data_IF_907441104679
#
_entry.id   IF_907441104679
#
_cell.length_a   1.000
_cell.length_b   1.000
_cell.length_c   1.000
_cell.angle_alpha   90.00
_cell.angle_beta   90.00
_cell.angle_gamma   90.00
#
_symmetry.space_group_name_H-M   'P 1'
#
loop_
_entity.id
_entity.type
_entity.pdbx_description
1 polymer ?
#
# COMPACT_ATOMS: atom_id res chain seq x y z
N UNK A 1 -9.38 9.02 43.43
CA UNK A 1 -9.02 9.70 42.72
C UNK A 1 -9.42 9.16 41.36
N UNK A 2 -10.56 8.81 40.72
CA UNK A 2 -11.54 8.69 39.66
C UNK A 2 -10.50 7.87 38.70
N UNK A 3 -10.94 6.19 38.57
CA UNK A 3 -10.42 5.23 37.74
C UNK A 3 -11.19 6.08 35.95
N UNK A 4 -10.53 6.43 35.22
CA UNK A 4 -11.20 7.12 34.17
C UNK A 4 -11.33 5.62 33.44
N UNK A 5 -13.04 5.70 32.97
CA UNK A 5 -13.65 4.73 32.07
C UNK A 5 -13.34 4.75 31.10
N UNK A 6 -12.29 4.73 30.58
CA UNK A 6 -11.76 4.35 29.08
C UNK A 6 -12.14 3.48 28.18
N UNK A 7 -12.79 3.44 27.76
CA UNK A 7 -13.20 1.87 27.09
C UNK A 7 -12.42 1.13 26.48
N UNK A 8 -12.36 0.17 26.95
CA UNK A 8 -11.52 -1.10 26.88
C UNK A 8 -11.94 -1.72 25.20
N UNK A 9 -13.19 -1.72 25.05
CA UNK A 9 -13.59 -2.53 23.77
C UNK A 9 -13.89 -1.13 22.37
N UNK A 10 -12.86 -1.29 21.72
CA UNK A 10 -13.29 -1.05 20.76
C UNK A 10 -13.88 -1.54 19.05
N UNK A 11 -15.03 -0.96 18.27
CA UNK A 11 -15.86 -1.89 17.37
C UNK A 11 -15.80 -1.13 16.04
N UNK A 12 -14.86 -1.40 15.27
CA UNK A 12 -14.94 -0.27 13.89
C UNK A 12 -15.52 -1.25 12.88
N UNK A 13 -16.37 -0.78 12.23
CA UNK A 13 -17.03 -1.45 11.16
C UNK A 13 -16.95 -0.60 9.50
N UNK A 14 -16.44 -0.83 8.54
CA UNK A 14 -16.51 -0.80 7.07
C UNK A 14 -17.18 -1.11 5.95
N UNK A 15 -17.43 0.33 5.46
CA UNK A 15 -18.48 0.09 4.71
C UNK A 15 -18.46 0.98 3.50
N UNK A 16 -18.89 0.32 1.94
CA UNK A 16 -19.24 0.61 0.73
C UNK A 16 -20.07 0.61 0.20
N UNK A 17 -21.14 1.33 -0.49
CA UNK A 17 -22.09 1.18 -1.36
C UNK A 17 -23.14 0.02 -0.57
N UNK A 18 -22.71 -0.25 0.56
CA UNK A 18 -24.05 -0.75 1.08
C UNK A 18 -24.91 -0.09 2.51
N UNK A 19 -24.98 0.90 2.21
CA UNK A 19 -26.24 1.41 3.67
C UNK A 19 -27.11 0.87 4.17
N UNK A 20 -28.12 0.08 3.26
CA UNK A 20 -28.95 -0.80 3.78
C UNK A 20 -28.24 -1.84 4.89
N UNK A 21 -27.69 -2.66 4.34
CA UNK A 21 -27.30 -3.74 4.79
C UNK A 21 -26.27 -3.40 6.33
N UNK A 22 -25.62 -1.95 6.13
CA UNK A 22 -24.88 -1.16 7.43
C UNK A 22 -26.02 -1.23 8.42
N UNK A 23 -26.77 -0.46 7.73
CA UNK A 23 -27.89 0.00 8.61
C UNK A 23 -28.47 -0.86 9.87
N UNK A 24 -28.52 -2.49 9.00
CA UNK A 24 -29.15 -3.66 9.99
C UNK A 24 -27.99 -4.04 10.73
N UNK A 25 -26.92 -4.11 10.63
CA UNK A 25 -25.73 -4.39 11.09
C UNK A 25 -25.41 -3.56 12.83
N UNK A 26 -25.27 -2.31 11.94
CA UNK A 26 -25.24 -1.42 12.75
C UNK A 26 -26.13 -1.23 14.39
N UNK A 27 -27.83 -1.60 14.05
CA UNK A 27 -28.69 -1.97 14.84
C UNK A 27 -28.43 -3.14 15.78
N UNK A 28 -27.65 -3.74 15.47
CA UNK A 28 -27.71 -4.80 16.46
C UNK A 28 -26.38 -5.23 16.57
N UNK A 29 -25.02 -4.32 16.31
CA UNK A 29 -24.31 -4.01 16.86
C UNK A 29 -24.58 -2.92 17.79
N UNK A 30 -25.18 -1.72 18.36
CA UNK A 30 -25.48 -1.13 19.34
C UNK A 30 -26.37 -1.78 20.27
N UNK A 31 -26.85 -2.65 19.43
CA UNK A 31 -27.99 -3.51 20.87
C UNK A 31 -27.07 -4.44 21.62
N UNK A 32 -26.13 -5.25 21.37
CA UNK A 32 -25.62 -5.83 21.81
C UNK A 32 -23.89 -5.62 22.13
N UNK A 33 -23.66 -4.30 22.28
CA UNK A 33 -22.09 -3.66 22.19
C UNK A 33 -22.36 -3.77 23.82
N UNK A 34 -21.09 -4.28 24.06
CA UNK A 34 -20.76 -4.09 25.94
C UNK A 34 -21.02 -2.89 26.01
N UNK A 35 -21.25 -2.59 27.38
CA UNK A 35 -21.30 -1.06 28.19
C UNK A 35 -20.13 -0.04 27.96
N UNK A 36 -20.03 0.93 27.58
CA UNK A 36 -18.91 1.78 27.41
C UNK A 36 -18.03 1.33 25.98
N UNK A 37 -18.18 0.54 24.95
CA UNK A 37 -17.88 0.08 24.16
C UNK A 37 -17.56 1.77 23.36
N UNK A 38 -16.80 2.03 22.43
CA UNK A 38 -16.42 2.87 21.46
C UNK A 38 -16.94 1.95 20.06
N UNK A 39 -17.84 2.86 19.38
CA UNK A 39 -18.22 2.24 17.88
C UNK A 39 -17.50 3.07 16.85
N UNK A 40 -17.10 2.81 15.74
CA UNK A 40 -16.60 3.89 14.66
C UNK A 40 -16.66 3.24 13.12
N UNK A 41 -17.52 3.85 12.79
CA UNK A 41 -17.99 3.67 10.82
C UNK A 41 -17.02 4.51 10.11
N UNK A 42 -16.24 3.61 9.01
CA UNK A 42 -15.49 4.13 7.97
C UNK A 42 -16.44 3.88 7.01
N UNK A 43 -16.47 5.14 6.32
CA UNK A 43 -17.17 4.91 4.83
C UNK A 43 -16.00 5.33 3.78
N UNK A 44 -15.77 3.73 3.06
CA UNK A 44 -14.61 3.64 1.87
C UNK A 44 -15.40 4.71 0.64
N UNK A 45 -15.72 6.02 0.79
CA UNK A 45 -16.19 7.17 -0.30
C UNK A 45 -17.09 6.08 -1.02
N UNK A 46 -18.56 5.81 -0.36
CA UNK A 46 -19.98 5.70 -1.09
C UNK A 46 -20.58 6.93 -1.52
N UNK A 47 -21.13 6.37 -2.65
CA UNK A 47 -21.78 7.36 -3.80
C UNK A 47 -22.16 7.85 -3.41
N UNK A 48 -23.52 7.72 -2.34
CA UNK A 48 -24.36 8.25 -1.15
C UNK A 48 -23.63 8.05 0.62
N UNK A 49 -23.06 9.16 1.15
CA UNK A 49 -22.88 9.63 2.34
C UNK A 49 -23.51 8.29 3.44
N UNK A 50 -22.62 8.23 4.10
CA UNK A 50 -23.29 7.11 5.19
C UNK A 50 -23.16 8.06 6.53
N UNK A 51 -24.49 8.17 6.86
CA UNK A 51 -24.67 9.48 7.88
C UNK A 51 -24.08 9.16 9.20
N UNK A 52 -24.03 7.63 9.49
CA UNK A 52 -23.22 7.43 10.63
C UNK A 52 -21.88 7.33 10.81
N UNK A 53 -21.36 7.56 9.36
CA UNK A 53 -19.85 7.46 9.61
C UNK A 53 -19.13 8.20 10.75
N UNK A 54 -18.15 7.75 11.32
CA UNK A 54 -17.40 8.90 12.14
C UNK A 54 -16.21 9.27 10.97
N UNK A 55 -16.24 8.53 10.65
CA UNK A 55 -15.33 8.98 9.02
C UNK A 55 -15.43 8.78 7.54
N UNK A 56 -15.09 9.72 6.81
CA UNK A 56 -15.55 9.18 5.36
C UNK A 56 -14.27 9.57 4.33
N UNK A 57 -13.90 8.60 3.47
CA UNK A 57 -12.70 8.79 2.93
C UNK A 57 -13.08 9.82 1.44
N UNK A 58 -12.51 10.59 0.89
CA UNK A 58 -12.90 11.27 -0.35
C UNK A 58 -12.95 10.46 -1.71
N UNK A 59 -12.09 9.26 -1.89
CA UNK A 59 -12.03 8.63 -2.71
C UNK A 59 -11.87 7.11 -2.14
N UNK A 60 -12.23 6.15 -2.80
CA UNK A 60 -12.25 4.68 -2.82
C UNK A 60 -10.76 4.00 -2.49
N UNK A 61 -10.56 3.97 -1.34
CA UNK A 61 -9.02 3.78 -1.13
C UNK A 61 -8.97 2.35 -0.86
N UNK A 62 -9.69 1.31 -0.78
CA UNK A 62 -9.86 -0.18 -0.77
C UNK A 62 -9.82 -0.50 0.75
N UNK A 63 -10.34 -1.04 0.84
CA UNK A 63 -10.73 -2.28 2.44
C UNK A 63 -9.34 -2.47 3.12
N UNK A 64 -8.16 -2.45 2.75
CA UNK A 64 -6.68 -2.67 3.87
C UNK A 64 -7.08 -1.37 4.62
N UNK A 65 -7.18 -0.28 3.73
CA UNK A 65 -6.95 1.16 4.14
C UNK A 65 -7.91 1.68 5.08
N UNK A 66 -9.02 1.17 4.88
CA UNK A 66 -10.53 1.32 5.48
C UNK A 66 -10.11 1.05 6.77
N UNK A 67 -9.89 -0.17 6.73
CA UNK A 67 -9.91 -1.18 8.13
C UNK A 67 -8.64 -0.52 9.05
N UNK A 68 -7.62 -0.08 8.37
CA UNK A 68 -6.61 0.75 9.29
C UNK A 68 -7.12 1.95 10.22
N UNK A 69 -7.88 2.27 8.99
CA UNK A 69 -8.46 3.45 9.90
C UNK A 69 -9.49 3.81 10.94
N UNK A 70 -10.09 2.45 10.86
CA UNK A 70 -11.05 1.70 11.91
C UNK A 70 -9.93 1.90 12.80
N UNK A 71 -9.11 0.79 12.84
CA UNK A 71 -8.28 0.55 14.12
C UNK A 71 -7.20 1.88 14.71
N UNK A 72 -6.88 2.66 13.65
CA UNK A 72 -5.97 3.97 14.17
C UNK A 72 -7.50 5.04 15.20
N UNK A 73 -8.77 5.07 14.51
CA UNK A 73 -9.44 5.65 15.44
C UNK A 73 -10.06 5.01 16.70
N UNK A 74 -10.20 3.47 16.73
CA UNK A 74 -10.42 2.82 17.94
C UNK A 74 -9.14 3.14 18.79
N UNK A 75 -7.88 2.97 18.24
CA UNK A 75 -6.32 3.45 19.28
C UNK A 75 -6.59 4.88 19.95
N UNK A 76 -6.79 5.61 19.05
CA UNK A 76 -6.62 7.01 19.50
C UNK A 76 -7.99 7.14 20.67
N UNK A 77 -9.09 6.62 20.54
CA UNK A 77 -10.13 6.59 21.68
C UNK A 77 -9.73 5.63 22.50
N UNK A 78 -8.37 5.02 22.79
CA UNK A 78 -7.54 4.29 24.04
C UNK A 78 -8.75 2.73 24.03
N UNK A 79 -8.73 2.19 23.19
CA UNK A 79 -9.21 0.96 23.04
C UNK A 79 -8.35 0.03 23.19
N UNK A 80 -8.20 -0.64 23.67
CA UNK A 80 -7.03 -1.73 24.26
C UNK A 80 -7.94 -3.46 23.20
N UNK A 81 -9.16 -3.57 23.89
CA UNK A 81 -9.62 -4.95 22.83
C UNK A 81 -9.88 -3.93 21.12
N UNK A 82 -10.19 -4.88 19.93
CA UNK A 82 -10.41 -4.45 18.76
C UNK A 82 -11.30 -5.27 18.12
N UNK A 83 -12.35 -4.90 17.62
CA UNK A 83 -13.24 -5.65 16.62
C UNK A 83 -13.93 -5.12 15.87
N UNK A 84 -13.27 -5.86 14.32
CA UNK A 84 -13.38 -4.85 13.03
C UNK A 84 -14.40 -6.08 12.92
N UNK A 85 -15.69 -5.87 12.40
CA UNK A 85 -17.16 -6.45 11.69
C UNK A 85 -16.74 -5.67 10.08
N UNK A 86 -17.30 -6.40 8.75
CA UNK A 86 -17.89 -6.06 7.36
C UNK A 86 -18.97 -5.62 8.15
N UNK A 87 -19.96 -5.17 7.23
CA UNK A 87 -21.05 -4.15 7.48
C UNK A 87 -22.14 -5.11 7.73
N UNK A 88 -22.37 -6.18 6.94
CA UNK A 88 -23.41 -7.47 7.01
C UNK A 88 -22.59 -8.80 8.10
N UNK A 89 -21.85 -8.05 8.98
CA UNK A 89 -21.73 -9.33 9.93
C UNK A 89 -21.85 -8.46 11.46
N UNK A 90 -22.81 -9.17 12.69
CA UNK A 90 -23.10 -8.20 13.48
C UNK A 90 -23.05 -9.55 14.91
N UNK A 91 -23.15 -8.64 16.02
CA UNK A 91 -23.28 -9.90 17.26
C UNK A 91 -24.63 -10.08 17.47
N UNK A 92 -25.15 -11.75 17.84
CA UNK A 92 -26.92 -11.69 18.10
C UNK A 92 -26.73 -11.52 19.49
N UNK A 93 -26.11 -12.02 21.17
CA UNK A 93 -26.60 -12.13 22.01
C UNK A 93 -25.34 -10.85 22.76
N UNK A 94 -25.65 -11.31 24.02
CA UNK A 94 -24.80 -10.18 25.10
C UNK A 94 -23.56 -10.63 25.49
N UNK A 95 -22.21 -10.08 25.07
CA UNK A 95 -21.57 -11.10 26.22
C UNK A 95 -20.64 -11.60 25.28
N UNK A 96 -20.85 -11.41 23.87
CA UNK A 96 -20.25 -12.17 22.28
C UNK A 96 -19.00 -11.93 22.76
N UNK A 97 -18.21 -10.81 23.08
CA UNK A 97 -17.16 -10.66 22.98
C UNK A 97 -16.13 -11.09 24.29
N UNK A 98 -16.45 -11.83 25.25
CA UNK A 98 -16.21 -12.25 26.34
C UNK A 98 -14.74 -13.47 25.62
N UNK A 99 -15.24 -14.16 24.92
CA UNK A 99 -14.83 -15.91 24.83
C UNK A 99 -13.40 -14.83 23.82
N UNK A 100 -13.52 -14.25 22.67
CA UNK A 100 -12.62 -13.39 22.76
C UNK A 100 -11.58 -12.60 23.42
N UNK A 101 -11.75 -12.11 24.25
CA UNK A 101 -11.38 -11.17 25.31
C UNK A 101 -10.54 -12.12 26.15
N UNK A 102 -11.13 -13.29 26.97
CA UNK A 102 -10.86 -13.84 27.59
C UNK A 102 -9.79 -15.30 27.31
N UNK A 103 -9.85 -15.22 26.17
CA UNK A 103 -8.92 -15.85 25.33
C UNK A 103 -7.46 -16.04 25.82
N UNK A 104 -6.74 -16.18 25.72
CA UNK A 104 -4.58 -16.45 26.20
C UNK A 104 -4.19 -15.88 24.58
N UNK A 105 -5.05 -16.01 23.47
CA UNK A 105 -4.86 -15.53 21.86
C UNK A 105 -5.04 -13.95 21.50
N UNK A 106 -4.27 -13.21 21.47
CA UNK A 106 -4.50 -11.99 21.74
C UNK A 106 -4.85 -11.47 19.44
N UNK A 107 -5.19 -12.39 18.80
CA UNK A 107 -5.64 -12.32 17.87
C UNK A 107 -6.74 -13.77 17.26
N UNK A 108 -7.76 -13.22 17.02
CA UNK A 108 -9.13 -14.37 16.53
C UNK A 108 -9.93 -14.14 15.87
N UNK A 109 -10.68 -14.74 14.99
CA UNK A 109 -11.64 -13.93 13.58
C UNK A 109 -12.93 -15.80 13.37
N UNK A 110 -13.87 -14.58 13.23
CA UNK A 110 -15.34 -15.98 13.09
C UNK A 110 -14.86 -16.60 11.79
N UNK A 111 -15.07 -17.94 12.40
CA UNK A 111 -14.68 -18.60 11.06
C UNK A 111 -16.37 -19.72 11.08
N UNK A 112 -16.31 -19.62 9.51
CA UNK A 112 -17.39 -20.69 9.29
C UNK A 112 -16.75 -21.35 8.14
N UNK A 113 -17.06 -23.01 8.31
CA UNK A 113 -16.66 -24.35 7.40
C UNK A 113 -18.41 -24.60 6.61
N UNK A 114 -19.23 -24.22 7.10
CA UNK A 114 -20.27 -24.70 6.63
C UNK A 114 -21.69 -23.42 6.25
N UNK A 115 -22.76 -23.60 5.46
CA UNK A 115 -23.61 -22.48 5.04
C UNK A 115 -24.67 -23.53 5.09
N UNK A 116 -26.37 -22.38 4.88
CA UNK A 116 -27.18 -23.23 4.42
C UNK A 116 -27.25 -24.22 3.08
N UNK A 117 -26.32 -23.72 2.04
CA UNK A 117 -25.94 -24.07 1.14
C UNK A 117 -24.98 -25.30 1.01
N UNK A 118 -24.75 -25.93 2.37
CA UNK A 118 -22.99 -26.57 2.15
C UNK A 118 -22.72 -26.26 2.65
N UNK A 119 -21.39 -27.66 3.11
CA UNK A 119 -20.29 -27.21 3.28
C UNK A 119 -19.03 -26.57 2.28
N UNK A 120 -18.27 -25.53 2.94
CA UNK A 120 -17.39 -25.08 2.08
C UNK A 120 -15.79 -25.68 1.97
N UNK A 121 -15.29 -25.57 1.10
CA UNK A 121 -14.55 -26.33 0.48
C UNK A 121 -12.73 -25.60 0.60
N UNK A 122 -12.68 -24.75 1.02
CA UNK A 122 -11.83 -23.54 1.20
C UNK A 122 -11.13 -23.45 2.33
N UNK A 123 -11.81 -24.04 3.50
CA UNK A 123 -11.32 -23.82 4.52
C UNK A 123 -11.53 -25.46 5.33
N UNK A 124 -10.69 -26.08 6.34
CA UNK A 124 -10.65 -27.11 6.94
C UNK A 124 -10.46 -26.84 8.36
N UNK A 125 -10.58 -27.31 9.14
CA UNK A 125 -10.22 -27.27 10.71
C UNK A 125 -9.00 -28.00 11.18
N UNK A 126 -8.16 -27.83 11.52
CA UNK A 126 -6.93 -28.64 11.34
C UNK A 126 -6.46 -28.78 13.05
N UNK A 127 -7.25 -28.30 14.39
CA UNK A 127 -7.29 -28.07 15.75
C UNK A 127 -8.50 -27.80 16.47
N UNK A 128 -8.92 -28.20 17.72
CA UNK A 128 -9.46 -28.65 18.09
C UNK A 128 -9.45 -28.32 20.21
N UNK A 129 -9.95 -27.23 20.42
CA UNK A 129 -9.43 -27.88 22.27
C UNK A 129 -10.76 -27.40 22.61
N UNK A 130 -10.75 -26.85 24.41
CA UNK A 130 -12.17 -26.53 25.09
C UNK A 130 -12.54 -25.42 24.76
N UNK A 131 -11.67 -24.41 24.30
CA UNK A 131 -11.38 -23.00 24.29
C UNK A 131 -11.22 -22.31 22.38
N UNK A 132 -10.46 -23.22 21.60
CA UNK A 132 -10.14 -22.70 20.38
C UNK A 132 -10.46 -23.71 19.12
N UNK A 133 -10.73 -23.15 18.00
CA UNK A 133 -10.53 -23.71 16.75
C UNK A 133 -10.09 -23.34 15.87
N UNK A 134 -9.04 -24.17 15.34
CA UNK A 134 -7.93 -23.30 14.04
C UNK A 134 -8.18 -24.27 13.11
N UNK A 135 -7.79 -23.73 11.34
CA UNK A 135 -8.18 -23.93 10.09
C UNK A 135 -6.95 -23.47 9.46
N UNK A 136 -6.89 -23.72 8.28
CA UNK A 136 -6.00 -23.47 6.88
C UNK A 136 -6.63 -22.13 6.31
N UNK A 137 -7.72 -21.68 6.39
CA UNK A 137 -8.00 -20.50 5.71
C UNK A 137 -8.88 -19.77 6.68
N UNK A 138 -8.80 -18.45 6.81
CA UNK A 138 -9.35 -17.43 7.34
C UNK A 138 -11.04 -17.14 6.96
N UNK A 139 -11.99 -16.25 7.80
CA UNK A 139 -12.75 -15.67 7.20
C UNK A 139 -12.54 -13.79 7.61
N UNK A 140 -12.80 -13.17 6.98
CA UNK A 140 -12.75 -11.87 7.21
C UNK A 140 -13.34 -11.11 7.89
N UNK A 141 -14.81 -11.64 8.21
CA UNK A 141 -16.07 -10.61 8.44
C UNK A 141 -15.98 -10.76 9.97
N UNK A 142 -15.64 -11.10 10.92
CA UNK A 142 -14.90 -10.39 12.06
C UNK A 142 -14.04 -10.81 12.50
N UNK A 143 -12.88 -9.90 13.27
CA UNK A 143 -11.92 -9.88 13.34
C UNK A 143 -11.41 -9.42 14.61
N UNK A 144 -10.82 -10.13 15.90
CA UNK A 144 -10.40 -9.22 17.01
C UNK A 144 -8.87 -9.09 17.48
N UNK A 145 -8.52 -7.78 17.77
CA UNK A 145 -6.92 -8.27 18.18
C UNK A 145 -6.63 -7.23 19.19
N UNK A 146 -5.77 -7.67 20.25
CA UNK A 146 -5.61 -6.66 21.37
C UNK A 146 -4.59 -6.33 21.06
N UNK A 147 -4.66 -4.66 21.28
CA UNK A 147 -3.96 -3.54 21.01
C UNK A 147 -2.21 -3.91 21.21
N UNK A 148 -1.72 -4.80 21.94
CA UNK A 148 -0.33 -5.00 21.65
C UNK A 148 0.24 -6.04 20.58
N UNK A 149 -1.24 -6.72 19.58
CA UNK A 149 -0.64 -7.17 18.10
C UNK A 149 -0.30 -5.69 17.23
N UNK A 150 -1.18 -4.62 17.57
CA UNK A 150 -1.26 -3.56 16.44
C UNK A 150 0.30 -3.03 16.74
N UNK A 151 0.94 -2.70 18.51
CA UNK A 151 1.95 -2.19 18.85
C UNK A 151 3.32 -3.08 18.22
N UNK A 152 3.24 -4.33 18.15
CA UNK A 152 4.43 -5.29 17.95
C UNK A 152 4.02 -5.28 16.04
N UNK A 153 3.34 -5.49 15.43
CA UNK A 153 3.08 -5.65 13.98
C UNK A 153 2.46 -4.72 13.14
N UNK A 154 1.96 -3.32 13.89
CA UNK A 154 1.03 -2.28 13.01
C UNK A 154 -0.22 -2.96 13.01
N UNK A 155 -0.98 -2.90 11.57
CA UNK A 155 -2.40 -3.07 11.24
C UNK A 155 -2.35 -3.52 9.34
N UNK A 156 -2.98 -3.39 8.82
CA UNK A 156 -3.22 -3.97 7.37
C UNK A 156 -1.71 -3.72 6.83
N UNK A 157 -1.56 -4.01 5.53
CA UNK A 157 -0.59 -3.41 4.55
C UNK A 157 -0.99 -2.96 3.26
N UNK A 158 -1.22 -1.67 3.07
CA UNK A 158 -2.38 -1.14 2.28
C UNK A 158 -2.29 -0.98 0.83
N UNK A 159 -1.10 -1.36 0.49
CA UNK A 159 -0.75 -2.10 -0.87
C UNK A 159 -0.95 -3.58 -1.05
N UNK A 160 -2.14 -4.26 -0.48
CA UNK A 160 -3.11 -5.23 -1.06
C UNK A 160 -4.20 -4.26 -1.84
N UNK A 161 -4.51 -3.20 -1.70
CA UNK A 161 -5.33 -2.71 -2.18
C UNK A 161 -6.93 -2.86 -1.74
N UNK A 162 -7.70 -2.59 -3.01
CA UNK A 162 -9.35 -2.84 -3.02
C UNK A 162 -9.84 -4.49 -2.66
N UNK A 163 -8.87 -5.33 -2.17
CA UNK A 163 -9.71 -6.87 -1.71
C UNK A 163 -8.84 -7.99 -2.25
N UNK A 164 -8.67 -8.71 -1.11
CA UNK A 164 -7.86 -9.94 -1.16
C UNK A 164 -6.76 -9.88 -0.48
N UNK A 165 -6.44 -11.09 0.42
CA UNK A 165 -5.30 -11.57 0.75
C UNK A 165 -4.62 -10.42 2.42
N UNK A 166 -5.36 -9.39 1.95
CA UNK A 166 -5.07 -8.24 3.51
C UNK A 166 -4.99 -8.74 4.66
N UNK A 167 -6.21 -9.70 5.09
CA UNK A 167 -6.33 -10.62 6.45
C UNK A 167 -5.83 -11.11 6.62
N UNK A 168 -5.17 -12.34 5.28
CA UNK A 168 -4.43 -13.11 5.19
C UNK A 168 -2.78 -13.11 5.81
N UNK A 169 -2.28 -11.74 5.38
CA UNK A 169 -0.94 -11.15 5.40
C UNK A 169 -1.27 -10.63 6.98
N UNK A 170 -1.81 -9.90 7.36
CA UNK A 170 -1.68 -9.78 9.00
C UNK A 170 -1.94 -10.79 9.58
N UNK A 171 -2.76 -11.59 9.49
CA UNK A 171 -2.59 -13.12 10.46
C UNK A 171 -1.43 -13.55 10.41
N UNK A 172 -0.74 -13.71 9.17
CA UNK A 172 1.07 -14.31 8.96
C UNK A 172 1.42 -13.68 9.53
N UNK A 173 1.83 -12.43 9.75
CA UNK A 173 2.83 -11.50 10.42
C UNK A 173 2.67 -11.88 11.74
N UNK A 174 0.98 -11.67 12.02
CA UNK A 174 0.91 -12.09 14.29
C UNK A 174 1.51 -13.31 14.63
N UNK A 175 1.17 -14.10 13.31
CA UNK A 175 1.85 -15.89 13.82
C UNK A 175 3.02 -15.90 13.75
N UNK A 176 3.90 -15.59 13.11
CA UNK A 176 5.30 -15.15 12.41
C UNK A 176 6.10 -14.49 13.37
N UNK A 177 5.08 -13.28 14.23
CA UNK A 177 5.87 -12.62 15.59
C UNK A 177 5.59 -13.44 16.99
N UNK A 178 5.32 -14.74 16.68
CA UNK A 178 5.15 -15.73 17.84
C UNK A 178 3.88 -15.09 18.38
N UNK A 179 2.57 -14.61 18.22
CA UNK A 179 1.82 -13.88 19.45
C UNK A 179 0.57 -14.71 19.66
N UNK A 180 0.46 -15.86 18.78
CA UNK A 180 -1.03 -16.87 17.85
C UNK A 180 -0.38 -18.47 17.79
N UNK A 181 -1.02 -18.94 18.60
CA UNK A 181 -0.50 -20.53 18.34
C UNK A 181 -1.22 -21.02 16.99
N UNK A 182 -1.63 -20.54 16.53
CA UNK A 182 -1.93 -20.63 14.48
C UNK A 182 -2.48 -19.30 14.25
N UNK A 183 -2.32 -19.37 12.78
CA UNK A 183 -2.63 -18.23 12.17
C UNK A 183 -4.35 -17.78 11.58
N UNK A 184 -4.94 -18.70 11.73
CA UNK A 184 -6.55 -18.44 11.69
C UNK A 184 -6.92 -19.49 12.92
N UNK A 185 -7.43 -18.72 13.98
CA UNK A 185 -8.12 -19.37 15.24
C UNK A 185 -9.29 -18.31 15.30
N UNK A 186 -10.37 -19.28 15.79
CA UNK A 186 -11.44 -18.56 16.43
C UNK A 186 -12.16 -19.39 18.17
N UNK A 187 -12.63 -18.84 18.34
CA UNK A 187 -13.43 -19.50 20.14
C UNK A 187 -14.24 -20.44 19.51
N UNK A 188 -14.40 -21.57 20.42
CA UNK A 188 -15.26 -22.77 20.47
C UNK A 188 -16.86 -21.72 20.58
N UNK A 189 -17.80 -21.89 19.73
CA UNK A 189 -19.26 -21.76 19.67
C UNK A 189 -19.01 -20.28 19.09
N UNK A 190 -18.30 -19.70 18.41
CA UNK A 190 -18.15 -18.34 17.86
C UNK A 190 -19.73 -18.05 17.16
N UNK A 191 -20.54 -19.25 16.23
CA UNK A 191 -21.56 -19.58 15.57
C UNK A 191 -22.98 -18.77 16.32
N UNK A 192 -22.33 -19.25 17.53
CA UNK A 192 -23.99 -18.92 18.41
C UNK A 192 -23.69 -17.77 18.87
N UNK A 193 -22.82 -16.85 18.39
CA UNK A 193 -22.27 -15.14 19.16
C UNK A 193 -22.17 -14.67 17.77
N UNK A 194 -21.88 -15.02 16.42
CA UNK A 194 -22.26 -13.87 15.22
C UNK A 194 -22.73 -14.53 14.14
N UNK A 195 -23.52 -13.21 13.60
CA UNK A 195 -24.09 -13.58 12.67
C UNK A 195 -23.64 -12.72 11.41
N UNK A 196 -23.06 -13.83 10.41
CA UNK A 196 -22.42 -13.40 9.02
C UNK A 196 -23.53 -13.69 7.46
N UNK A 197 -24.06 -12.40 6.90
CA UNK A 197 -24.74 -12.49 5.87
C UNK A 197 -24.06 -13.76 4.88
N UNK A 198 -22.66 -13.75 4.86
CA UNK A 198 -22.01 -14.68 4.01
C UNK A 198 -22.02 -15.81 4.58
N UNK A 199 -22.47 -16.53 5.66
CA UNK A 199 -22.24 -17.32 6.08
C UNK A 199 -24.28 -17.95 5.67
N UNK A 200 -25.25 -17.01 6.03
CA UNK A 200 -26.50 -17.30 6.34
C UNK A 200 -27.68 -17.34 4.97
N UNK A 201 -26.84 -15.72 4.33
CA UNK A 201 -27.99 -15.71 3.48
C UNK A 201 -27.63 -15.12 1.69
N UNK A 202 -26.04 -15.04 1.91
CA UNK A 202 -25.48 -14.37 0.84
C UNK A 202 -25.52 -13.19 0.04
N UNK A 203 -25.40 -12.01 0.68
CA UNK A 203 -26.00 -10.61 0.21
C UNK A 203 -24.53 -10.10 -0.96
N UNK A 204 -25.01 -9.52 -1.88
CA UNK A 204 -24.26 -8.58 -2.88
C UNK A 204 -22.93 -8.25 -2.64
N UNK A 205 -22.10 -8.55 -3.37
CA UNK A 205 -20.46 -8.02 -2.89
C UNK A 205 -20.84 -6.59 -3.71
N UNK A 206 -19.55 -5.86 -2.76
CA UNK A 206 -19.39 -4.41 -3.25
C UNK A 206 -18.71 -4.41 -4.56
N UNK A 207 -17.24 -5.38 -4.92
CA UNK A 207 -16.54 -6.19 -5.27
C UNK A 207 -16.82 -7.51 -6.16
N UNK A 208 -17.28 -6.86 -8.09
CA UNK A 208 -17.60 -7.94 -8.85
C UNK A 208 -16.60 -9.32 -8.71
N UNK A 209 -17.09 -10.66 -9.04
CA UNK A 209 -16.38 -11.62 -9.60
C UNK A 209 -15.48 -11.56 -9.87
N UNK A 210 -15.28 -10.86 -11.44
CA UNK A 210 -14.51 -10.70 -12.01
C UNK A 210 -13.26 -9.46 -12.34
N UNK A 211 -13.64 -8.78 -11.16
CA UNK A 211 -12.58 -7.65 -10.28
C UNK A 211 -12.10 -8.57 -9.42
N UNK A 212 -12.48 -9.47 -8.55
CA UNK A 212 -12.03 -9.94 -7.65
C UNK A 212 -10.67 -11.13 -8.07
N UNK A 213 -11.22 -12.18 -9.29
CA UNK A 213 -10.26 -12.69 -10.08
C UNK A 213 -8.86 -12.27 -10.59
N UNK A 214 -8.90 -10.94 -11.09
CA UNK A 214 -8.29 -10.05 -11.44
C UNK A 214 -7.04 -9.61 -10.43
N UNK A 215 -7.97 -9.18 -9.22
CA UNK A 215 -6.61 -8.66 -7.56
C UNK A 215 -6.29 -9.89 -7.05
N UNK A 216 -6.94 -11.18 -7.13
CA UNK A 216 -6.42 -12.40 -6.48
C UNK A 216 -5.09 -12.78 -7.00
N UNK A 217 -5.12 -12.50 -8.32
CA UNK A 217 -3.96 -13.09 -9.53
C UNK A 217 -2.84 -12.47 -9.28
N UNK A 218 -3.13 -11.28 -9.37
CA UNK A 218 -1.81 -10.06 -8.67
C UNK A 218 -1.41 -10.15 -7.38
N UNK A 219 -2.11 -10.24 -6.59
CA UNK A 219 -1.89 -9.72 -5.21
C UNK A 219 -1.24 -11.60 -4.52
N UNK A 220 -1.23 -12.60 -5.20
CA UNK A 220 -0.88 -14.12 -4.58
C UNK A 220 0.76 -13.99 -4.85
N UNK A 221 1.21 -13.46 -5.41
CA UNK A 221 3.17 -13.49 -5.60
C UNK A 221 3.35 -12.86 -4.30
N UNK A 222 2.39 -11.59 -3.86
CA UNK A 222 2.83 -10.68 -2.99
C UNK A 222 3.29 -11.38 -1.62
N UNK A 223 1.59 -12.16 -1.42
CA UNK A 223 1.13 -12.88 -0.31
C UNK A 223 1.67 -14.26 0.21
N UNK A 224 2.66 -14.81 -0.82
CA UNK A 224 3.63 -15.85 -0.99
C UNK A 224 5.19 -15.05 -0.44
N UNK A 225 5.22 -13.74 -1.14
CA UNK A 225 6.68 -13.20 -0.37
C UNK A 225 6.57 -12.76 0.97
N UNK A 226 5.48 -12.46 1.75
CA UNK A 226 5.22 -11.87 2.72
C UNK A 226 4.60 -12.89 3.82
N UNK A 227 4.26 -14.42 3.17
CA UNK A 227 3.55 -15.26 4.29
C UNK A 227 4.70 -15.49 5.55
N UNK A 228 6.25 -15.63 5.28
CA UNK A 228 6.82 -15.69 6.39
C UNK A 228 7.52 -14.25 7.16
N UNK A 229 6.30 -13.15 6.96
CA UNK A 229 7.18 -11.83 7.58
C UNK A 229 6.84 -11.89 9.00
N UNK A 230 6.99 -10.70 9.36
CA UNK A 230 6.85 -10.83 10.82
C UNK A 230 6.85 -8.85 10.67
N UNK A 231 7.06 -8.47 9.67
CA UNK A 231 7.22 -7.02 9.63
C UNK A 231 6.24 -5.71 10.21
N UNK A 232 6.54 -5.06 11.29
CA UNK A 232 5.33 -3.77 10.99
C UNK A 232 4.55 -3.02 10.15
N UNK A 233 3.57 -2.56 9.92
CA UNK A 233 2.91 -1.60 8.74
C UNK A 233 2.39 -0.71 9.50
N UNK A 234 2.76 0.09 9.29
CA UNK A 234 2.07 1.31 9.77
C UNK A 234 0.45 1.45 9.75
N UNK A 235 -0.33 1.47 10.38
CA UNK A 235 -1.72 1.78 10.12
C UNK A 235 -2.57 3.15 10.58
N UNK A 236 -1.80 4.09 11.22
CA UNK A 236 -1.79 5.09 11.81
C UNK A 236 -1.84 6.19 10.46
N UNK A 237 -2.61 6.83 9.87
CA UNK A 237 -2.40 7.99 9.20
C UNK A 237 -1.53 8.81 9.94
N UNK A 238 -0.23 8.58 9.72
CA UNK A 238 0.80 9.97 10.67
C UNK A 238 0.28 11.29 10.11
N UNK A 239 -0.35 12.33 10.77
CA UNK A 239 -0.61 13.42 10.48
C UNK A 239 0.50 14.09 9.95
N UNK A 240 0.56 14.78 8.34
CA UNK A 240 1.93 15.67 8.24
C UNK A 240 1.16 16.83 9.22
N UNK A 241 2.49 17.54 9.95
CA UNK A 241 1.69 18.37 10.77
C UNK A 241 1.22 18.94 9.91
N UNK A 242 0.26 20.34 10.66
CA UNK A 242 0.12 21.76 10.60
C UNK A 242 1.63 22.77 9.84
N UNK A 243 2.73 22.14 10.21
CA UNK A 243 3.99 22.60 9.38
C UNK A 243 3.83 21.96 7.96
N UNK A 244 2.90 22.98 6.83
CA UNK A 244 2.72 22.93 5.95
C UNK A 244 3.01 21.61 4.63
N UNK A 245 2.23 20.59 4.79
CA UNK A 245 1.98 19.65 3.86
C UNK A 245 3.07 20.02 2.87
N UNK A 246 4.17 19.41 2.30
CA UNK A 246 4.75 20.01 1.28
C UNK A 246 4.85 18.71 0.49
N UNK A 247 4.63 19.56 -1.21
CA UNK A 247 4.64 18.35 -2.32
C UNK A 247 5.64 19.34 -2.64
N UNK A 248 6.82 17.75 -3.04
CA UNK A 248 8.46 18.22 -3.40
C UNK A 248 8.74 17.18 -4.76
N UNK A 249 9.01 17.51 -5.98
CA UNK A 249 9.49 16.95 -6.87
C UNK A 249 10.95 16.57 -6.68
N UNK A 250 11.94 15.64 -6.15
CA UNK A 250 12.89 14.91 -6.50
C UNK A 250 13.47 14.51 -7.38
N UNK A 251 14.86 14.63 -7.73
CA UNK A 251 15.53 14.36 -8.59
C UNK A 251 17.09 14.11 -8.21
N UNK A 252 17.86 12.98 -8.74
CA UNK A 252 19.27 13.19 -8.78
C UNK A 252 19.75 13.31 -10.13
N UNK A 253 20.92 13.72 -10.05
CA UNK A 253 22.23 14.21 -10.32
C UNK A 253 23.63 13.47 -9.60
N UNK A 254 23.65 12.23 -10.56
CA UNK A 254 24.30 10.97 -9.83
C UNK A 254 25.98 11.09 -10.86
N UNK A 255 27.14 11.51 -10.67
CA UNK A 255 28.50 11.44 -11.78
C UNK A 255 29.77 10.92 -11.28
N UNK A 256 29.66 10.35 -9.87
CA UNK A 256 30.50 9.79 -9.44
C UNK A 256 30.75 8.28 -9.84
N UNK A 257 29.73 7.57 -10.26
CA UNK A 257 29.84 5.70 -10.80
C UNK A 257 29.55 6.39 -12.99
N UNK A 258 30.65 5.12 -13.31
CA UNK A 258 30.15 4.98 -14.79
C UNK A 258 28.81 4.78 -15.31
N UNK A 259 28.03 5.67 -16.25
CA UNK A 259 26.80 4.86 -16.55
C UNK A 259 27.37 3.99 -17.13
N UNK A 260 26.04 2.50 -17.07
CA UNK A 260 26.75 1.76 -17.78
C UNK A 260 25.61 1.38 -18.93
N UNK A 261 24.90 2.49 -19.31
CA UNK A 261 24.76 2.18 -20.30
C UNK A 261 25.54 2.43 -21.26
N UNK A 262 26.10 3.78 -21.64
CA UNK A 262 26.48 5.04 -22.47
C UNK A 262 28.35 4.23 -22.30
N UNK A 263 28.86 3.46 -21.30
CA UNK A 263 30.13 3.30 -20.03
C UNK A 263 30.98 4.52 -20.58
N UNK A 264 30.48 5.71 -19.94
CA UNK A 264 31.12 7.06 -19.62
C UNK A 264 30.83 7.50 -18.32
N UNK A 265 31.64 8.13 -17.62
CA UNK A 265 31.45 9.00 -16.42
C UNK A 265 31.03 10.23 -16.87
N UNK A 266 30.18 10.48 -16.64
CA UNK A 266 29.71 11.82 -16.61
C UNK A 266 30.50 12.82 -16.14
N UNK A 267 30.96 14.55 -16.48
CA UNK A 267 31.22 14.95 -16.11
C UNK A 267 30.28 15.97 -15.69
N UNK A 268 30.28 16.49 -14.58
CA UNK A 268 29.33 17.35 -14.03
C UNK A 268 28.69 18.76 -14.73
N UNK A 269 27.56 19.25 -14.87
CA UNK A 269 26.98 20.08 -15.58
C UNK A 269 25.46 20.45 -14.90
N UNK A 270 25.47 21.59 -14.82
CA UNK A 270 24.41 22.00 -14.18
C UNK A 270 23.30 22.44 -14.87
N UNK A 271 23.75 22.13 -15.91
CA UNK A 271 22.46 22.82 -17.15
C UNK A 271 21.87 21.98 -17.57
N UNK A 272 22.10 20.87 -17.76
CA UNK A 272 21.57 19.52 -17.75
C UNK A 272 20.24 19.84 -16.90
N UNK A 273 20.25 19.99 -15.96
CA UNK A 273 18.56 20.17 -15.43
C UNK A 273 17.82 21.37 -15.66
N UNK A 274 18.74 22.06 -16.18
CA UNK A 274 17.93 23.10 -16.65
C UNK A 274 16.21 23.00 -17.24
N UNK A 275 15.89 22.34 -17.89
CA UNK A 275 14.71 22.43 -18.34
C UNK A 275 13.59 21.50 -17.01
N UNK A 276 14.19 20.93 -16.18
CA UNK A 276 13.32 20.12 -15.35
C UNK A 276 13.21 21.32 -14.03
N UNK A 277 14.04 22.31 -13.65
CA UNK A 277 14.25 23.39 -12.99
C UNK A 277 13.36 24.35 -13.02
N UNK A 278 13.43 24.91 -14.40
CA UNK A 278 12.77 25.83 -14.83
C UNK A 278 10.61 25.53 -14.91
N UNK A 279 10.68 24.49 -15.08
CA UNK A 279 9.45 23.97 -15.35
C UNK A 279 8.64 23.56 -14.07
N UNK A 280 9.63 23.06 -12.82
CA UNK A 280 9.03 22.67 -11.91
C UNK A 280 9.01 24.49 -10.79
N UNK A 281 9.59 25.47 -11.00
CA UNK A 281 9.77 26.62 -10.35
C UNK A 281 8.57 27.34 -11.42
N UNK A 282 8.19 27.01 -12.92
CA UNK A 282 7.15 27.57 -13.47
C UNK A 282 5.62 27.35 -12.62
N UNK A 283 5.59 26.20 -12.16
CA UNK A 283 4.50 25.60 -11.39
C UNK A 283 4.25 25.45 -9.76
N UNK A 284 5.48 26.58 -9.23
CA UNK A 284 5.28 27.14 -7.79
C UNK A 284 6.22 25.52 -7.39
N UNK A 285 6.35 24.68 -7.69
CA UNK A 285 6.20 23.88 -6.92
C UNK A 285 8.03 23.62 -6.36
N UNK A 286 8.49 22.68 -5.32
CA UNK A 286 9.42 22.48 -4.32
C UNK A 286 10.59 21.78 -5.63
N UNK A 287 11.64 21.90 -6.23
CA UNK A 287 12.82 20.87 -6.62
C UNK A 287 13.33 20.89 -5.56
N UNK A 288 14.00 19.36 -5.24
CA UNK A 288 15.50 18.61 -4.56
C UNK A 288 16.15 17.77 -5.41
N UNK A 289 17.26 18.56 -5.58
CA UNK A 289 18.18 17.85 -6.13
C UNK A 289 19.47 17.32 -5.27
N UNK A 290 19.05 16.03 -5.52
CA UNK A 290 19.81 15.04 -4.66
C UNK A 290 21.19 14.79 -5.26
N UNK A 291 22.84 15.17 -5.17
CA UNK A 291 23.45 14.88 -5.67
C UNK A 291 25.24 14.68 -5.34
N UNK A 292 25.99 14.44 -6.13
CA UNK A 292 27.57 13.75 -5.59
C UNK A 292 28.37 15.19 -5.71
N UNK A 293 27.79 15.70 -6.79
CA UNK A 293 29.24 16.51 -7.72
C UNK A 293 28.91 17.98 -7.47
N UNK A 294 27.62 18.55 -7.40
CA UNK A 294 27.31 20.03 -7.53
C UNK A 294 27.80 20.69 -6.82
N UNK A 295 28.08 22.22 -6.78
CA UNK A 295 28.01 23.49 -5.64
C UNK A 295 27.56 24.44 -5.70
N UNK A 296 26.18 24.21 -6.30
CA UNK A 296 25.28 25.55 -6.69
C UNK A 296 24.33 25.79 -5.35
N UNK A 297 24.48 26.79 -5.23
CA UNK A 297 23.70 27.74 -4.44
C UNK A 297 22.03 27.27 -4.20
N UNK A 298 21.53 27.08 -2.76
CA UNK A 298 19.81 26.93 -3.14
C UNK A 298 19.32 28.38 -3.44
N UNK A 299 18.22 27.55 -3.92
CA UNK A 299 17.23 28.66 -4.46
C UNK A 299 16.02 28.58 -3.59
N UNK A 300 14.53 30.01 -3.35
CA UNK A 300 13.28 29.50 -2.82
C UNK A 300 12.53 27.99 -3.54
N UNK A 301 13.06 27.61 -4.13
CA UNK A 301 12.07 27.11 -5.08
C UNK A 301 13.15 25.71 -5.28
N UNK A 302 14.34 25.60 -5.21
CA UNK A 302 15.45 24.70 -5.37
C UNK A 302 16.56 24.52 -4.18
N UNK A 303 16.56 22.92 -3.83
CA UNK A 303 17.55 22.85 -2.72
C UNK A 303 18.18 21.72 -3.32
N UNK A 304 20.02 22.13 -2.87
CA UNK A 304 20.59 20.99 -3.11
C UNK A 304 20.91 19.95 -2.41
N UNK A 305 21.33 18.86 -2.18
CA UNK A 305 21.64 17.86 -1.01
C UNK A 305 22.59 17.03 -1.62
N UNK A 306 23.52 17.39 -1.06
CA UNK A 306 24.71 16.22 -1.38
C UNK A 306 24.38 14.92 -0.36
N UNK A 307 24.46 14.00 -1.39
CA UNK A 307 24.35 12.59 -1.00
C UNK A 307 25.71 12.07 -1.32
N UNK A 308 25.89 10.89 -0.34
CA UNK A 308 27.30 9.72 -0.29
C UNK A 308 27.31 9.17 -1.77
N UNK A 309 28.35 9.52 -2.51
CA UNK A 309 28.62 8.81 -3.60
C UNK A 309 28.33 7.30 -3.94
N UNK A 310 28.33 6.85 -5.13
CA UNK A 310 27.53 5.37 -5.11
C UNK A 310 29.09 4.66 -5.25
N UNK A 311 29.40 3.66 -4.43
CA UNK A 311 30.53 2.92 -4.22
C UNK A 311 30.94 2.27 -5.24
N UNK A 312 31.85 1.80 -5.64
CA UNK A 312 32.41 0.97 -6.98
C UNK A 312 32.22 0.14 -7.33
N UNK A 313 32.04 -0.28 -8.30
CA UNK A 313 31.20 -1.27 -8.92
C UNK A 313 29.41 -1.46 -9.30
N UNK A 314 29.16 -0.17 -8.24
CA UNK A 314 27.60 0.20 -8.23
C UNK A 314 26.80 0.78 -9.33
N UNK A 315 25.57 1.02 -9.83
CA UNK A 315 25.32 1.00 -10.58
C UNK A 315 24.01 2.48 -10.45
N UNK A 316 24.81 4.06 -11.04
CA UNK A 316 23.81 5.07 -10.54
C UNK A 316 22.07 5.15 -10.70
N UNK A 317 21.82 4.12 -11.56
CA UNK A 317 20.07 3.71 -11.64
C UNK A 317 19.78 2.57 -10.34
N UNK A 318 20.78 2.31 -9.33
CA UNK A 318 20.16 1.80 -8.41
C UNK A 318 20.71 2.38 -7.06
N UNK A 319 21.68 3.14 -7.29
CA UNK A 319 21.87 4.29 -6.20
C UNK A 319 20.81 5.53 -5.71
N UNK A 320 20.17 5.82 -6.93
CA UNK A 320 18.80 6.82 -7.06
C UNK A 320 17.74 6.32 -6.21
N UNK A 321 17.85 4.99 -6.44
CA UNK A 321 16.27 5.02 -5.19
C UNK A 321 16.59 4.95 -3.77
N UNK A 322 17.97 4.26 -3.33
CA UNK A 322 18.58 4.39 -2.01
C UNK A 322 18.74 5.86 -1.80
N UNK A 323 19.02 6.98 -2.61
CA UNK A 323 19.12 8.43 -2.45
C UNK A 323 17.68 8.68 -2.17
N UNK A 324 16.61 8.55 -2.90
CA UNK A 324 15.19 9.20 -2.67
C UNK A 324 14.41 8.39 -1.60
N UNK A 325 14.78 6.53 -1.46
CA UNK A 325 14.64 6.75 -0.19
C UNK A 325 14.94 7.04 1.28
N UNK A 326 16.34 7.47 0.93
CA UNK A 326 16.67 7.86 2.50
C UNK A 326 16.40 9.57 2.92
N UNK A 327 16.17 10.25 1.62
CA UNK A 327 15.57 11.38 1.96
C UNK A 327 13.96 11.12 2.33
N UNK A 328 13.11 10.34 1.50
CA UNK A 328 11.76 10.06 1.72
C UNK A 328 11.47 9.57 3.46
N UNK A 329 12.76 9.35 4.18
CA UNK A 329 12.78 8.65 5.18
C UNK A 329 12.87 9.34 6.29
N UNK A 330 13.86 10.26 5.99
CA UNK A 330 14.25 11.76 6.89
C UNK A 330 13.25 12.70 7.10
N UNK A 331 12.53 12.96 5.76
CA UNK A 331 11.09 13.89 5.94
C UNK A 331 10.05 13.55 5.49
N UNK A 332 9.27 13.29 7.09
CA UNK A 332 7.95 12.82 7.30
C UNK A 332 7.30 13.53 6.83
N UNK A 333 7.48 15.29 6.79
CA UNK A 333 6.92 16.55 6.45
C UNK A 333 6.71 16.47 4.67
N UNK A 334 6.98 15.83 4.20
CA UNK A 334 6.31 15.40 2.55
C UNK A 334 4.83 14.84 2.72
N UNK A 335 3.76 15.18 2.23
CA UNK A 335 2.70 14.97 1.26
C UNK A 335 2.88 14.00 0.24
N UNK A 336 3.30 14.82 -0.58
CA UNK A 336 3.49 14.13 -1.90
C UNK A 336 4.78 14.07 -2.79
N UNK A 337 5.23 13.63 -3.40
CA UNK A 337 6.05 13.44 -3.59
C UNK A 337 6.42 12.80 -5.38
N UNK A 338 6.97 13.65 -6.65
CA UNK A 338 7.61 12.68 -7.60
C UNK A 338 9.10 12.55 -8.03
N UNK A 339 9.33 11.28 -7.62
CA UNK A 339 10.88 11.39 -8.21
C UNK A 339 11.24 11.04 -9.61
N UNK A 340 11.90 11.95 -10.14
CA UNK A 340 12.26 12.05 -11.67
C UNK A 340 13.63 12.35 -12.38
N UNK A 341 13.70 11.21 -13.39
CA UNK A 341 14.93 11.89 -14.14
C UNK A 341 15.38 13.82 -14.45
N UNK A 342 16.12 13.74 -13.69
CA UNK A 342 16.67 14.99 -14.13
C UNK A 342 16.68 15.82 -15.32
N UNK A 343 17.26 14.67 -16.46
CA UNK A 343 17.93 15.54 -17.57
C UNK A 343 17.05 14.88 -18.81
N UNK A 344 15.90 14.51 -18.29
CA UNK A 344 15.10 13.85 -19.61
C UNK A 344 13.77 14.16 -19.36
N UNK A 345 13.36 14.70 -18.32
CA UNK A 345 11.95 15.50 -17.84
C UNK A 345 11.48 16.68 -17.98
N UNK A 346 10.60 17.12 -18.12
CA UNK A 346 9.49 18.13 -17.97
C UNK A 346 8.25 18.48 -17.42
N UNK A 347 7.99 19.46 -16.52
CA UNK A 347 6.51 19.41 -15.77
C UNK A 347 6.22 20.39 -17.13
N UNK A 348 4.59 19.82 -17.19
CA UNK A 348 4.12 20.63 -18.12
C UNK A 348 2.52 21.10 -17.44
N UNK A 349 1.93 20.53 -16.29
CA UNK A 349 0.71 20.24 -15.58
C UNK A 349 1.45 20.44 -14.16
N UNK A 350 0.75 20.98 -12.89
CA UNK A 350 1.09 20.98 -11.90
C UNK A 350 0.40 19.31 -11.21
N UNK A 351 0.69 18.12 -10.70
CA UNK A 351 0.54 17.13 -10.78
C UNK A 351 -0.74 17.38 -8.73
N UNK A 352 0.20 17.50 -8.35
CA UNK A 352 -0.56 17.16 -6.86
C UNK A 352 -1.56 17.38 -6.52
N UNK A 353 -2.45 18.44 -7.08
CA UNK A 353 -3.81 18.73 -6.61
C UNK A 353 -4.57 17.79 -7.21
N UNK A 354 -4.45 16.66 -7.99
CA UNK A 354 -5.23 15.45 -9.03
C UNK A 354 -5.05 14.10 -8.64
N UNK A 355 -3.78 13.99 -7.29
CA UNK A 355 -2.68 12.75 -7.47
C UNK A 355 -3.91 12.29 -5.42
N UNK A 356 -4.06 10.91 -5.58
CA UNK A 356 -4.57 10.17 -4.71
C UNK A 356 -4.17 8.70 -4.01
N UNK A 357 -4.07 8.20 -3.35
CA UNK A 357 -2.66 7.43 -2.62
C UNK A 357 -2.60 6.10 -3.21
N UNK A 358 -2.30 6.34 -4.69
CA UNK A 358 -2.08 5.06 -5.92
C UNK A 358 -0.14 6.26 -5.97
N UNK A 359 -0.05 4.79 -7.06
CA UNK A 359 1.47 5.01 -7.41
C UNK A 359 1.57 5.27 -9.00
N UNK A 360 2.02 6.61 -9.35
CA UNK A 360 1.26 7.13 -10.57
C UNK A 360 2.85 6.88 -11.10
N UNK A 361 2.74 6.40 -11.93
CA UNK A 361 4.43 6.16 -13.37
C UNK A 361 4.14 6.60 -14.95
N UNK A 362 5.33 6.73 -15.28
CA UNK A 362 5.47 6.93 -17.00
C UNK A 362 5.65 5.58 -17.63
N UNK A 363 4.91 5.81 -18.80
CA UNK A 363 4.96 4.83 -19.70
C UNK A 363 5.52 5.15 -20.86
N UNK A 364 6.20 4.55 -21.40
CA UNK A 364 6.19 4.10 -23.22
C UNK A 364 5.30 3.33 -24.34
N UNK A 365 5.35 3.96 -25.42
CA UNK A 365 4.37 2.94 -26.45
C UNK A 365 4.89 1.82 -27.01
N UNK A 366 6.24 1.45 -26.62
CA UNK A 366 6.82 -0.01 -26.37
C UNK A 366 6.41 -1.19 -25.81
N UNK A 367 5.90 -2.30 -26.18
CA UNK A 367 6.28 -3.21 -25.28
C UNK A 367 7.02 -3.68 -24.47
N UNK A 368 6.46 -4.68 -23.13
CA UNK A 368 7.40 -4.48 -22.61
C UNK A 368 9.19 -5.61 -22.38
N UNK A 369 8.78 -6.26 -23.46
CA UNK A 369 9.58 -7.66 -23.40
C UNK A 369 10.27 -7.10 -25.12
N UNK A 370 11.04 -5.50 -24.78
CA UNK A 370 11.66 -5.57 -26.16
C UNK A 370 13.19 -6.02 -26.44
N UNK A 371 13.67 -6.23 -27.48
CA UNK A 371 15.58 -6.97 -27.05
C UNK A 371 16.17 -5.98 -26.20
N UNK A 372 16.20 -5.00 -25.88
CA UNK A 372 16.57 -3.95 -25.16
C UNK A 372 16.67 -4.79 -23.55
N UNK A 373 15.42 -4.81 -23.41
CA UNK A 373 15.32 -5.29 -22.01
C UNK A 373 15.77 -6.76 -21.87
N UNK A 374 15.32 -7.41 -22.65
CA UNK A 374 16.08 -9.00 -22.54
C UNK A 374 17.65 -8.83 -22.97
N UNK A 375 18.17 -8.54 -23.20
CA UNK A 375 19.82 -7.58 -23.09
C UNK A 375 19.88 -7.91 -21.96
N UNK A 376 19.12 -6.41 -21.42
CA UNK A 376 19.67 -6.12 -20.27
C UNK A 376 19.51 -6.87 -19.12
N UNK A 377 18.65 -7.13 -19.13
CA UNK A 377 18.04 -8.38 -17.66
C UNK A 377 18.03 -9.85 -18.14
N UNK A 378 19.20 -10.51 -19.31
CA UNK A 378 19.20 -11.33 -19.68
C UNK A 378 20.24 -12.62 -18.83
N UNK A 379 20.57 -11.92 -17.63
CA UNK A 379 21.29 -12.91 -16.24
C UNK A 379 20.35 -13.17 -15.47
N UNK A 380 18.98 -12.91 -15.10
CA UNK A 380 17.63 -13.22 -14.44
C UNK A 380 16.41 -14.15 -15.00
N UNK A 381 16.34 -15.22 -14.98
CA UNK A 381 15.41 -16.32 -15.05
C UNK A 381 14.09 -15.61 -15.14
N UNK A 382 14.17 -15.36 -13.54
CA UNK A 382 12.85 -14.40 -13.10
C UNK A 382 12.50 -13.56 -13.56
N UNK A 383 13.59 -12.54 -13.89
CA UNK A 383 13.22 -11.57 -14.68
C UNK A 383 12.69 -11.50 -16.38
N UNK A 384 13.55 -12.48 -17.19
CA UNK A 384 12.97 -12.83 -18.27
C UNK A 384 11.86 -13.94 -18.54
N UNK A 385 11.26 -14.67 -17.33
CA UNK A 385 10.27 -15.07 -17.23
C UNK A 385 9.09 -14.03 -16.99
N UNK A 386 9.36 -13.30 -16.36
CA UNK A 386 8.35 -12.26 -15.92
C UNK A 386 7.68 -11.67 -17.58
N UNK A 387 9.11 -10.89 -18.29
CA UNK A 387 9.32 -10.18 -19.20
C UNK A 387 8.09 -11.12 -20.55
N UNK A 388 8.41 -12.19 -20.63
CA UNK A 388 8.05 -13.13 -21.52
C UNK A 388 6.50 -13.17 -21.73
N UNK A 389 6.14 -13.65 -19.91
CA UNK A 389 4.81 -13.70 -19.59
C UNK A 389 3.95 -12.63 -19.58
N UNK A 390 4.20 -11.20 -19.99
CA UNK A 390 3.62 -9.67 -20.04
C UNK A 390 4.19 -8.74 -21.30
N UNK A 391 4.57 -9.75 -22.34
CA UNK A 391 4.99 -9.46 -23.55
C UNK A 391 4.13 -8.16 -24.24
N UNK A 392 3.18 -8.41 -24.31
CA UNK A 392 2.05 -7.65 -24.11
C UNK A 392 1.51 -6.14 -23.92
N UNK A 393 2.57 -6.29 -22.13
CA UNK A 393 1.69 -5.20 -21.29
C UNK A 393 2.75 -3.56 -22.30
N UNK A 394 2.36 -2.29 -22.01
CA UNK A 394 3.06 -1.50 -21.87
C UNK A 394 4.28 -1.74 -21.27
N UNK A 395 5.39 -0.81 -21.71
CA UNK A 395 6.61 -0.63 -20.78
C UNK A 395 6.60 0.28 -19.95
N UNK A 396 6.58 -0.02 -18.69
CA UNK A 396 6.65 1.20 -17.55
C UNK A 396 8.07 2.31 -17.59
N UNK A 397 7.68 3.30 -17.27
CA UNK A 397 9.09 4.13 -17.56
C UNK A 397 9.53 4.57 -16.17
N UNK A 398 10.59 4.21 -15.80
CA UNK A 398 10.93 4.43 -14.07
C UNK A 398 11.70 5.83 -13.90
N UNK A 399 11.98 6.93 -14.98
CA UNK A 399 11.96 8.76 -14.82
C UNK A 399 11.07 8.92 -14.43
N UNK A 400 10.15 8.76 -14.44
CA UNK A 400 8.60 9.34 -13.71
C UNK A 400 7.97 8.10 -12.58
N UNK A 401 7.92 8.84 -11.21
CA UNK A 401 7.17 7.74 -10.51
C UNK A 401 6.95 8.85 -9.36
N UNK A 402 5.73 9.01 -8.82
CA UNK A 402 4.81 9.94 -7.75
C UNK A 402 3.77 9.12 -7.11
N UNK A 403 3.57 9.99 -5.98
CA UNK A 403 2.53 9.69 -5.07
C UNK A 403 2.74 9.87 -3.86
N UNK A 404 1.20 9.66 -2.83
CA UNK A 404 1.84 9.95 -1.61
C UNK A 404 3.47 9.44 -0.75
N UNK A 405 3.83 10.25 0.01
CA UNK A 405 5.72 9.97 0.49
C UNK A 405 5.34 8.28 1.34
N UNK A 406 4.72 8.08 1.68
CA UNK A 406 4.54 6.43 2.32
C UNK A 406 4.59 5.50 0.92
N UNK A 407 3.51 5.80 -0.17
CA UNK A 407 3.79 5.07 -1.19
C UNK A 407 5.10 4.58 -1.64
N UNK A 408 5.33 6.03 -2.27
CA UNK A 408 6.84 6.26 -2.76
C UNK A 408 7.59 5.57 -2.05
N UNK A 409 8.23 5.92 -0.76
CA UNK A 409 9.36 5.70 -0.01
C UNK A 409 9.20 4.31 -0.04
N UNK A 410 7.79 3.53 0.10
CA UNK A 410 8.04 1.97 0.09
C UNK A 410 8.32 1.46 -1.12
N UNK A 411 7.59 2.08 -2.28
CA UNK A 411 7.95 1.52 -3.42
C UNK A 411 10.00 1.68 -3.42
N UNK A 412 10.39 3.10 -3.42
CA UNK A 412 11.76 2.91 -3.75
C UNK A 412 12.20 1.53 -2.90
N UNK A 413 12.21 1.52 -1.96
CA UNK A 413 12.79 0.70 -0.36
C UNK A 413 12.50 -0.41 -1.57
N UNK A 414 11.14 -1.13 -1.74
CA UNK A 414 10.64 -2.76 -2.41
C UNK A 414 11.87 -3.04 -3.76
N UNK A 415 11.96 -1.64 -4.62
CA UNK A 415 12.87 -1.95 -5.41
C UNK A 415 14.10 -1.85 -5.39
N UNK A 416 14.78 -1.16 -4.46
CA UNK A 416 16.19 -0.92 -4.13
C UNK A 416 16.38 -2.54 -3.76
N UNK A 417 16.05 -3.35 -2.61
CA UNK A 417 15.56 -4.35 -1.73
C UNK A 417 15.82 -5.36 -2.87
N UNK A 418 14.64 -5.65 -3.97
CA UNK A 418 14.72 -5.99 -5.23
C UNK A 418 16.19 -6.50 -5.77
N UNK A 419 16.64 -4.96 -5.69
CA UNK A 419 17.61 -4.70 -6.78
C UNK A 419 18.84 -5.18 -6.06
N UNK A 420 19.06 -5.25 -5.01
CA UNK A 420 20.41 -5.81 -4.14
C UNK A 420 19.90 -7.16 -4.16
N UNK A 421 19.18 -7.60 -3.72
CA UNK A 421 18.51 -9.23 -3.68
C UNK A 421 19.15 -9.85 -4.79
N UNK A 422 18.74 -9.06 -5.80
CA UNK A 422 18.82 -9.92 -7.30
C UNK A 422 19.87 -9.40 -8.32
N UNK A 423 21.48 -8.65 -7.44
CA UNK A 423 21.92 -7.77 -7.91
C UNK A 423 22.90 -8.48 -9.17
N UNK A 424 23.06 -9.44 -8.71
CA UNK A 424 24.08 -10.53 -10.07
C UNK A 424 23.31 -10.99 -10.86
N UNK A 425 22.11 -10.88 -10.85
CA UNK A 425 21.14 -11.07 -12.51
C UNK A 425 20.10 -10.14 -12.42
N UNK A 426 19.47 -8.94 -12.26
CA UNK A 426 19.05 -7.87 -12.44
C UNK A 426 19.29 -7.13 -13.16
N UNK A 427 20.66 -7.24 -13.77
CA UNK A 427 21.62 -6.29 -14.38
C UNK A 427 21.90 -5.02 -14.44
N UNK A 428 22.38 -4.45 -15.20
CA UNK A 428 22.83 -2.93 -14.60
C UNK A 428 21.73 -1.81 -15.04
N UNK A 429 20.89 -2.41 -14.90
CA UNK A 429 20.05 -1.05 -15.19
C UNK A 429 18.30 -1.73 -14.68
N UNK A 430 17.83 -0.06 -13.88
CA UNK A 430 16.09 -0.56 -13.33
C UNK A 430 15.34 -0.73 -13.67
N UNK A 431 15.04 -0.89 -14.94
CA UNK A 431 13.70 -0.88 -15.79
C UNK A 431 12.94 -1.97 -15.82
N UNK A 432 13.63 -3.28 -15.64
CA UNK A 432 13.33 -4.45 -15.03
C UNK A 432 12.89 -4.55 -13.83
N UNK A 433 13.65 -4.97 -13.01
CA UNK A 433 13.19 -4.69 -11.51
C UNK A 433 12.29 -3.80 -11.60
N UNK A 434 12.21 -2.74 -12.01
CA UNK A 434 10.90 -1.40 -11.83
C UNK A 434 9.59 -2.42 -12.20
N UNK A 435 9.69 -2.55 -13.89
CA UNK A 435 8.37 -3.25 -14.03
C UNK A 435 8.13 -4.14 -13.45
N UNK A 436 8.96 -5.20 -12.83
CA UNK A 436 8.81 -6.42 -12.03
C UNK A 436 8.01 -5.97 -10.60
N UNK A 437 8.39 -5.34 -10.13
CA UNK A 437 7.84 -4.39 -8.85
C UNK A 437 6.98 -4.13 -8.70
N UNK A 438 6.39 -3.10 -9.30
CA UNK A 438 5.63 -2.36 -10.18
C UNK A 438 4.47 -3.49 -10.35
N UNK A 439 4.64 -4.41 -11.41
CA UNK A 439 3.63 -4.96 -11.90
C UNK A 439 2.72 -5.95 -10.95
N UNK A 440 3.85 -6.63 -10.02
CA UNK A 440 3.45 -7.83 -9.38
C UNK A 440 3.33 -7.20 -8.24
N UNK A 441 3.83 -6.44 -7.68
CA UNK A 441 3.48 -5.94 -5.48
C UNK A 441 2.92 -4.52 -5.86
N UNK A 442 2.35 -4.18 -6.59
CA UNK A 442 1.63 -2.59 -6.85
C UNK A 442 0.98 -2.53 -7.92
N UNK A 443 0.41 -3.34 -8.24
CA UNK A 443 -0.10 -3.79 -9.90
C UNK A 443 -1.78 -3.05 -9.60
N UNK A 444 -2.82 -3.52 -8.52
CA UNK A 444 -3.96 -2.88 -8.15
C UNK A 444 -3.60 -1.64 -7.59
N UNK A 445 -2.49 -0.45 -7.73
CA UNK A 445 -2.71 1.03 -6.93
C UNK A 445 -1.77 1.74 -8.42
N UNK A 446 -1.52 0.72 -9.76
CA UNK A 446 -0.63 1.86 -10.66
C UNK A 446 -1.45 2.67 -11.41
N UNK A 447 -1.14 3.87 -11.86
CA UNK A 447 -1.81 4.70 -12.72
C UNK A 447 -0.65 5.21 -13.76
N UNK A 448 -1.00 5.14 -14.99
CA UNK A 448 0.14 5.48 -15.85
C UNK A 448 -0.67 5.61 -17.26
N UNK A 449 0.04 6.11 -18.27
CA UNK A 449 -0.47 6.83 -19.58
C UNK A 449 -0.80 8.15 -19.71
N UNK A 450 -1.74 8.75 -20.19
CA UNK A 450 -1.65 9.94 -20.79
C UNK A 450 -2.33 11.13 -20.06
N UNK A 451 -2.49 10.82 -18.76
CA UNK A 451 -2.48 11.95 -17.99
C UNK A 451 -1.18 12.24 -16.90
N UNK A 452 -0.48 10.91 -16.51
CA UNK A 452 1.03 11.30 -16.20
C UNK A 452 2.04 11.58 -17.51
N UNK A 453 2.26 11.26 -18.77
CA UNK A 453 3.07 11.64 -19.43
C UNK A 453 2.65 11.59 -21.11
N UNK A 454 3.44 12.50 -21.41
CA UNK A 454 3.15 12.50 -22.89
C UNK A 454 3.56 11.26 -23.59
N UNK A 455 3.49 11.39 -25.09
CA UNK A 455 4.56 10.15 -25.57
C UNK A 455 5.84 9.97 -25.62
N UNK A 456 6.77 9.06 -25.08
CA UNK A 456 8.03 9.07 -24.53
C UNK A 456 8.61 9.82 -26.19
N UNK A 457 9.30 10.72 -26.28
CA UNK A 457 10.43 11.21 -27.02
C UNK A 457 9.60 11.36 -28.26
N UNK A 458 8.01 11.74 -28.14
CA UNK A 458 7.54 12.93 -29.10
C UNK A 458 7.59 14.01 -29.38
N UNK A 459 8.20 14.82 -28.08
CA UNK A 459 7.98 16.13 -27.90
C UNK A 459 7.21 17.22 -27.38
N UNK A 460 5.84 16.74 -27.54
CA UNK A 460 4.77 17.09 -27.97
C UNK A 460 4.76 18.05 -26.16
N UNK A 461 4.86 19.78 -26.64
CA UNK A 461 4.74 20.61 -25.25
C UNK A 461 3.14 21.08 -25.34
N UNK A 462 2.47 20.60 -26.11
CA UNK A 462 0.91 21.22 -26.30
C UNK A 462 -0.65 20.35 -25.49
N UNK A 463 0.58 19.21 -24.75
CA UNK A 463 -0.47 18.60 -24.42
C UNK A 463 -1.06 19.31 -22.72
N UNK A 464 -2.50 19.38 -23.17
CA UNK A 464 -3.16 19.72 -22.24
C UNK A 464 -3.45 18.84 -20.59
N UNK A 465 -3.37 17.40 -21.20
CA UNK A 465 -3.97 16.04 -20.26
C UNK A 465 -2.11 16.08 -19.77
N UNK A 466 -1.68 15.97 -20.03
CA UNK A 466 -0.53 15.16 -19.14
C UNK A 466 0.27 16.21 -18.69
N UNK A 467 0.67 15.67 -17.13
CA UNK A 467 1.34 16.22 -16.25
C UNK A 467 2.96 16.15 -16.66
N UNK A 468 3.27 15.44 -17.16
CA UNK A 468 5.02 15.43 -17.48
C UNK A 468 5.03 15.11 -19.24
N UNK A 469 6.21 15.16 -19.25
CA UNK A 469 6.83 14.89 -20.68
C UNK A 469 7.95 14.01 -20.52
N UNK A 470 8.79 13.17 -21.56
CA UNK A 470 10.24 12.72 -21.02
C UNK A 470 10.24 13.38 -22.75
N UNK A 471 11.97 13.76 -22.87
CA UNK A 471 12.19 14.84 -23.81
C UNK A 471 12.68 14.32 -25.24
#
# INVERSE_FOLDING_TARGET
MQETDLPTVGIGITTHNRGVVLRTALEAIRKYAPSGAAIVVVDDASDEPVEEATFRFDSNVGIARAKNKCLELLVELGCTHLFLFDDDCWPVVDGWERPYIDSPEPHLMYIFTDTPSGRLTDSMEIYRDGQLRAYTHPRGCLLYFERRVLDRVGGYDTRYGRWGYEHLDLSNRIYNAGLTSFRFADVVGSGDLIFSCDERTKVGSSVSDIERFHLVRNLKTRSEASYTSAEYREFRTVPVGAAAAQNVVLTTYLTAQPDPQRGVTWTPNYADLAELRRSVERHGQRLVVLHDCLDEPDTDLVTHVRVVPGGAGGSPYFHRWLCWWRYLREHPEIDQVWCVDGTDVEMLRDPFPEMDDRLYVGDEPAPLCIPWMVYQHGGSAKLLQFLSDNRGAPLLNCGLTGGRRETVLEFCRDLFDFCVTNAREAGPVDMGPFNYVARTWYAGMIVHGRQVSTEFRKGDRASTESWWRHK
#
